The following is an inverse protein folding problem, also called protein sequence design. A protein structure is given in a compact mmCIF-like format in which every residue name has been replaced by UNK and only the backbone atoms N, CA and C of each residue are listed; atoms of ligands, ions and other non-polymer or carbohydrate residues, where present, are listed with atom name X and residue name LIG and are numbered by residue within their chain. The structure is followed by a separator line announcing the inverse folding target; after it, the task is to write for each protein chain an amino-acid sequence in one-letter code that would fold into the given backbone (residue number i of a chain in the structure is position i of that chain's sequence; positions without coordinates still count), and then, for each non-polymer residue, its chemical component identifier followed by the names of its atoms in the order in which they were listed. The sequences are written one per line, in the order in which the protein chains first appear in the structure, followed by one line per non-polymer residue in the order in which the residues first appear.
data_IF_114055084508
#
_entry.id   IF_114055084508
#
_cell.length_a   1.000
_cell.length_b   1.000
_cell.length_c   1.000
_cell.angle_alpha   90.00
_cell.angle_beta   90.00
_cell.angle_gamma   90.00
#
_symmetry.space_group_name_H-M   'P 1'
#
loop_
_entity.id
_entity.type
_entity.pdbx_description
1 polymer ?
#
# COMPACT_ATOMS: atom_id res chain seq x y z
N UNK A 1 20.14 9.09 -0.99
CA UNK A 1 19.48 9.04 0.25
C UNK A 1 19.74 7.29 0.85
N UNK A 2 19.96 7.09 1.80
CA UNK A 2 19.65 5.52 2.51
C UNK A 2 18.44 4.93 1.52
N UNK A 3 18.70 3.80 2.15
CA UNK A 3 17.34 3.21 1.93
C UNK A 3 16.19 2.86 2.80
N UNK A 4 15.25 2.99 3.03
CA UNK A 4 14.49 2.73 3.61
C UNK A 4 14.02 1.12 4.63
N UNK A 5 13.83 1.15 5.90
CA UNK A 5 13.59 0.20 6.44
C UNK A 5 12.53 -0.42 6.42
N UNK A 6 12.38 -1.58 6.25
CA UNK A 6 10.96 -2.09 6.15
C UNK A 6 9.67 -1.37 6.75
N UNK A 7 9.88 -1.16 8.06
CA UNK A 7 8.74 -0.65 8.78
C UNK A 7 8.70 1.57 8.26
N UNK A 8 9.92 1.77 8.24
CA UNK A 8 9.81 2.85 6.91
C UNK A 8 9.05 2.80 5.55
N UNK A 9 9.29 1.45 4.97
CA UNK A 9 8.90 1.51 4.31
C UNK A 9 7.07 1.51 3.91
N UNK A 10 6.78 0.56 4.85
CA UNK A 10 5.27 0.68 5.30
C UNK A 10 4.37 1.54 5.91
N UNK A 11 5.44 2.38 6.34
CA UNK A 11 4.22 3.27 6.89
C UNK A 11 4.43 4.64 5.61
N UNK A 12 5.54 4.88 4.15
CA UNK A 12 5.46 5.74 3.95
C UNK A 12 4.75 5.31 2.06
N UNK A 13 4.14 4.01 2.40
CA UNK A 13 3.12 3.67 1.25
C UNK A 13 1.48 4.18 2.28
N UNK A 14 1.71 4.15 3.10
CA UNK A 14 0.05 4.33 3.71
C UNK A 14 0.01 6.29 3.39
N UNK A 15 -0.70 5.94 1.96
CA UNK A 15 -1.03 7.56 1.76
C UNK A 15 -2.38 7.17 0.51
N UNK A 16 -3.23 7.95 0.42
CA UNK A 16 -4.52 8.26 -1.01
C UNK A 16 -3.99 7.51 -1.49
N UNK A 17 -4.29 6.80 -2.81
CA UNK A 17 -3.94 6.31 -4.02
C UNK A 17 -4.78 6.47 -4.52
N UNK A 18 -5.43 7.16 -6.21
CA UNK A 18 -6.75 6.76 -6.58
C UNK A 18 -6.71 5.26 -7.30
N UNK A 19 -6.37 4.54 -6.37
CA UNK A 19 -6.41 2.94 -7.15
C UNK A 19 -8.07 2.04 -7.31
N UNK A 20 -8.43 1.82 -8.12
CA UNK A 20 -9.84 1.09 -8.19
C UNK A 20 -9.17 -0.56 -8.73
N UNK A 21 -9.99 -1.28 -7.85
CA UNK A 21 -10.10 -2.68 -8.29
C UNK A 21 -11.76 -3.01 -8.40
N UNK A 22 -11.77 -4.19 -9.15
CA UNK A 22 -13.59 -4.70 -9.56
C UNK A 22 -14.29 -3.39 -9.49
N UNK A 23 -13.99 -2.34 -10.37
CA UNK A 23 -14.86 -1.09 -10.32
C UNK A 23 -15.52 -0.02 -9.02
N UNK A 24 -13.90 -0.35 -8.08
CA UNK A 24 -14.40 0.11 -6.57
C UNK A 24 -12.91 0.61 -6.43
N UNK A 25 -13.27 2.08 -5.79
CA UNK A 25 -12.17 2.32 -5.11
C UNK A 25 -11.68 2.18 -3.73
N UNK A 26 -10.05 1.61 -3.74
CA UNK A 26 -9.75 1.14 -2.45
C UNK A 26 -9.03 1.92 -1.71
N UNK A 27 -9.56 2.34 -0.86
CA UNK A 27 -9.11 3.29 0.03
C UNK A 27 -7.52 3.12 0.69
N UNK A 28 -7.68 1.74 1.71
CA UNK A 28 -6.47 0.89 2.56
C UNK A 28 -6.09 0.41 1.85
N UNK A 29 -5.07 0.17 0.64
CA UNK A 29 -4.69 -0.34 -0.26
C UNK A 29 -3.15 -1.51 0.51
N UNK A 30 -3.09 -0.69 1.49
CA UNK A 30 -1.79 -1.45 2.10
C UNK A 30 -2.15 -2.63 2.78
N UNK A 31 -4.02 -2.56 3.44
CA UNK A 31 -4.59 -4.15 4.36
C UNK A 31 -5.58 -4.73 3.67
N UNK A 32 -5.17 -4.44 2.54
CA UNK A 32 -6.37 -4.96 1.02
C UNK A 32 -5.32 -6.19 0.96
N UNK A 33 -6.22 -7.41 1.22
CA UNK A 33 -6.22 -9.10 1.05
C UNK A 33 -5.62 -9.74 -0.36
N UNK A 34 -5.79 -8.92 -1.42
CA UNK A 34 -5.14 -9.21 -2.82
C UNK A 34 -3.49 -8.27 -2.66
N UNK A 35 -3.55 -7.15 -2.05
CA UNK A 35 -2.22 -6.33 -2.32
C UNK A 35 -1.67 -6.61 -1.40
N UNK A 36 -1.65 -6.94 -0.04
CA UNK A 36 -0.91 -6.83 1.01
C UNK A 36 0.14 -8.01 1.06
N UNK A 37 0.02 -9.05 0.56
CA UNK A 37 1.10 -9.92 0.05
C UNK A 37 2.03 -9.47 -1.24
N UNK A 38 1.96 -8.78 -1.52
CA UNK A 38 2.55 -7.87 -2.82
C UNK A 38 3.72 -6.89 -2.42
N UNK A 39 3.71 -6.74 -1.06
CA UNK A 39 4.52 -5.59 -0.95
C UNK A 39 4.65 -5.33 0.77
N UNK A 40 4.84 -6.96 1.57
CA UNK A 40 4.99 -7.73 2.49
C UNK A 40 6.93 -8.30 2.45
#
# INVERSE_FOLDING_TARGET
MPLKTSEEYLESIKRPLNLYMFGEKVREFWNHPIIKPSIN
#
